data_IF_385043072162
#
_entry.id   IF_385043072162
#
_cell.length_a   1.000
_cell.length_b   1.000
_cell.length_c   1.000
_cell.angle_alpha   90.00
_cell.angle_beta   90.00
_cell.angle_gamma   90.00
#
_symmetry.space_group_name_H-M   'P 1'
#
loop_
_entity.id
_entity.type
_entity.pdbx_description
1 polymer ?
#
# COMPACT_ATOMS: atom_id res chain seq x y z
N UNK A 1 -20.26 8.25 -8.34
CA UNK A 1 -21.58 7.84 -7.95
C UNK A 1 -21.69 8.62 -6.88
N UNK A 2 -23.30 9.03 -6.80
CA UNK A 2 -23.02 9.68 -5.09
C UNK A 2 -23.45 9.12 -4.00
N UNK A 3 -22.97 9.06 -2.94
CA UNK A 3 -23.27 9.09 -1.62
C UNK A 3 -24.98 8.19 -1.75
N UNK A 4 -25.84 8.44 -2.51
CA UNK A 4 -27.29 7.93 -2.28
C UNK A 4 -27.16 6.29 -3.15
N UNK A 5 -26.15 6.78 -3.66
CA UNK A 5 -25.86 5.00 -4.10
C UNK A 5 -25.63 3.77 -3.54
N UNK A 6 -24.77 4.68 -2.85
CA UNK A 6 -23.82 3.61 -1.62
C UNK A 6 -24.77 2.97 -0.56
N UNK A 7 -25.91 3.71 -0.71
CA UNK A 7 -27.13 3.60 0.65
C UNK A 7 -27.12 1.85 1.09
N UNK A 8 -27.84 1.79 -0.31
CA UNK A 8 -28.39 -0.09 -0.08
C UNK A 8 -27.69 -0.98 -0.04
N UNK A 9 -26.52 -0.78 -0.03
CA UNK A 9 -25.16 -1.78 0.84
C UNK A 9 -24.92 -1.11 2.11
N UNK A 10 -24.75 0.04 2.03
CA UNK A 10 -24.59 0.51 3.82
C UNK A 10 -25.87 -0.61 4.76
N UNK A 11 -26.65 -0.03 4.16
CA UNK A 11 -27.97 -0.66 5.21
C UNK A 11 -27.40 -2.37 5.14
N UNK A 12 -27.56 -2.94 3.95
CA UNK A 12 -27.44 -4.63 3.97
C UNK A 12 -26.14 -4.47 4.91
N UNK A 13 -24.71 -3.96 4.73
CA UNK A 13 -23.48 -4.26 5.57
C UNK A 13 -24.15 -3.89 7.24
N UNK A 14 -24.63 -3.20 7.80
CA UNK A 14 -25.21 -2.69 9.16
C UNK A 14 -25.99 -3.77 9.58
N UNK A 15 -27.23 -4.17 8.75
CA UNK A 15 -27.99 -5.08 8.90
C UNK A 15 -27.21 -6.40 9.11
N UNK A 16 -26.07 -7.04 8.25
CA UNK A 16 -25.65 -8.35 8.18
C UNK A 16 -24.19 -7.93 9.66
N UNK A 17 -24.18 -6.92 9.83
CA UNK A 17 -22.69 -7.02 10.98
C UNK A 17 -23.78 -7.25 12.51
N UNK A 18 -24.75 -6.46 12.28
CA UNK A 18 -26.06 -6.60 13.74
C UNK A 18 -26.27 -7.67 13.99
N UNK A 19 -26.49 -9.04 13.15
CA UNK A 19 -27.21 -9.99 13.18
C UNK A 19 -26.30 -10.94 13.56
N UNK A 20 -24.69 -11.04 12.84
CA UNK A 20 -23.13 -11.92 12.87
C UNK A 20 -22.04 -11.60 13.72
N UNK A 21 -21.87 -10.47 13.56
CA UNK A 21 -20.42 -9.96 14.23
C UNK A 21 -20.66 -9.82 15.65
N UNK A 22 -20.10 -10.43 16.20
CA UNK A 22 -19.81 -10.30 18.05
C UNK A 22 -19.21 -9.35 18.53
N UNK A 23 -18.24 -8.76 17.65
CA UNK A 23 -17.66 -7.09 18.03
C UNK A 23 -18.60 -6.56 17.94
N UNK A 24 -19.15 -6.40 16.23
CA UNK A 24 -20.22 -4.91 16.25
C UNK A 24 -21.22 -5.12 17.27
N UNK A 25 -21.91 -6.32 17.33
CA UNK A 25 -22.98 -6.74 18.30
C UNK A 25 -22.67 -5.83 19.84
N UNK A 26 -21.58 -6.05 20.46
CA UNK A 26 -21.10 -5.61 21.81
C UNK A 26 -20.56 -3.66 21.74
N UNK A 27 -19.97 -3.63 20.44
CA UNK A 27 -19.90 -2.21 20.37
C UNK A 27 -21.52 -1.28 20.10
N UNK A 28 -22.06 -1.65 19.39
CA UNK A 28 -23.69 -0.94 19.10
C UNK A 28 -24.46 -0.68 20.91
N UNK A 29 -24.32 -2.09 21.57
CA UNK A 29 -24.71 -2.46 22.91
C UNK A 29 -24.10 -1.30 23.75
N UNK A 30 -22.65 -1.34 24.03
CA UNK A 30 -21.81 0.05 24.82
C UNK A 30 -21.97 1.20 24.59
N UNK A 31 -22.25 1.48 23.22
CA UNK A 31 -22.31 3.04 22.96
C UNK A 31 -23.62 3.35 22.40
N UNK A 32 -24.77 2.40 23.13
CA UNK A 32 -26.26 2.54 23.01
C UNK A 32 -26.51 2.89 21.59
N UNK A 33 -26.13 2.54 19.94
CA UNK A 33 -26.36 2.74 18.88
C UNK A 33 -27.17 2.14 18.27
N UNK A 34 -28.39 3.15 18.10
CA UNK A 34 -29.60 2.34 16.94
C UNK A 34 -28.88 2.29 15.46
N UNK A 35 -28.84 1.11 15.44
CA UNK A 35 -28.51 0.88 14.01
C UNK A 35 -29.30 0.73 12.77
N UNK A 36 -30.62 1.15 12.96
CA UNK A 36 -31.43 1.28 12.20
C UNK A 36 -32.16 2.84 12.04
N UNK A 37 -31.12 3.68 13.25
CA UNK A 37 -31.26 4.71 12.54
C UNK A 37 -30.35 5.33 11.83
N UNK A 38 -29.21 4.80 11.54
CA UNK A 38 -27.97 4.63 10.44
C UNK A 38 -28.85 4.99 9.04
N UNK A 39 -28.96 5.80 8.43
CA UNK A 39 -29.61 5.42 7.26
C UNK A 39 -28.84 5.99 6.05
N UNK A 40 -27.79 6.89 6.42
CA UNK A 40 -27.24 7.36 4.83
C UNK A 40 -25.74 7.22 5.46
N UNK A 41 -24.66 7.77 4.20
CA UNK A 41 -23.60 7.39 4.30
C UNK A 41 -22.80 8.84 5.61
N UNK A 42 -23.45 10.13 6.00
CA UNK A 42 -23.39 10.76 6.56
C UNK A 42 -23.34 10.20 8.27
N UNK A 43 -24.82 9.44 8.33
CA UNK A 43 -25.00 9.34 9.51
C UNK A 43 -23.65 7.57 10.15
N UNK A 44 -22.45 7.62 9.66
CA UNK A 44 -21.36 6.78 9.97
C UNK A 44 -21.07 7.62 10.98
N UNK A 45 -20.56 8.56 11.06
CA UNK A 45 -20.13 9.35 11.62
C UNK A 45 -20.44 9.43 13.34
N UNK A 46 -21.85 8.23 13.45
CA UNK A 46 -22.36 8.39 14.82
C UNK A 46 -22.08 6.64 15.69
N UNK A 47 -20.85 5.77 14.32
CA UNK A 47 -20.40 4.66 15.04
C UNK A 47 -18.99 5.10 15.55
N UNK A 48 -18.48 4.38 16.43
CA UNK A 48 -17.24 4.38 16.65
C UNK A 48 -16.17 3.90 15.44
N UNK A 49 -15.07 4.79 15.88
CA UNK A 49 -13.71 4.14 14.51
C UNK A 49 -13.62 2.43 14.93
N UNK A 50 -12.95 1.37 14.25
CA UNK A 50 -12.62 0.52 14.00
C UNK A 50 -11.16 0.43 14.44
N UNK A 51 -10.19 -0.41 15.23
CA UNK A 51 -8.75 -0.33 15.15
C UNK A 51 -7.82 -1.45 14.67
N UNK A 52 -6.89 -1.44 13.94
CA UNK A 52 -6.10 -2.27 14.24
C UNK A 52 -6.01 -3.05 15.51
N UNK A 53 -5.99 -2.02 16.76
CA UNK A 53 -5.66 -3.03 17.92
C UNK A 53 -6.83 -3.90 18.30
N UNK A 54 -8.43 -3.26 18.01
CA UNK A 54 -9.28 -4.28 18.32
C UNK A 54 -9.32 -5.20 17.23
N UNK A 55 -9.40 -4.98 15.97
CA UNK A 55 -8.68 -6.62 14.76
C UNK A 55 -8.08 -7.60 15.61
N UNK A 56 -6.53 -7.05 16.22
CA UNK A 56 -5.72 -8.05 17.25
C UNK A 56 -6.40 -8.54 18.23
N UNK A 57 -7.13 -7.59 19.26
CA UNK A 57 -7.82 -8.08 20.38
C UNK A 57 -8.69 -9.04 20.17
N UNK A 58 -9.70 -8.96 19.42
CA UNK A 58 -11.26 -9.24 19.34
C UNK A 58 -11.49 -10.18 17.38
N UNK A 59 -10.02 -10.38 17.28
CA UNK A 59 -9.96 -11.13 16.21
C UNK A 59 -11.17 -11.95 15.34
N UNK A 60 -11.67 -13.18 15.90
CA UNK A 60 -12.49 -14.04 15.55
C UNK A 60 -14.07 -13.32 15.91
N UNK A 61 -14.20 -11.98 16.93
CA UNK A 61 -15.02 -11.75 17.06
C UNK A 61 -15.97 -10.85 15.82
N UNK A 62 -14.91 -10.58 14.76
CA UNK A 62 -15.62 -10.02 13.45
C UNK A 62 -15.91 -10.71 12.52
N UNK A 63 -15.72 -12.05 12.86
CA UNK A 63 -16.01 -13.13 12.12
C UNK A 63 -17.59 -13.00 11.44
N UNK A 64 -18.49 -13.29 10.40
CA UNK A 64 -19.90 -13.23 10.27
C UNK A 64 -20.44 -14.48 9.61
N UNK A 65 -19.87 -15.41 9.66
CA UNK A 65 -20.07 -16.71 8.68
C UNK A 65 -19.26 -17.59 9.72
N UNK A 66 -19.78 -18.92 9.37
CA UNK A 66 -19.02 -20.15 10.09
C UNK A 66 -17.71 -20.22 9.24
N UNK A 67 -16.73 -20.75 10.19
CA UNK A 67 -15.37 -21.02 9.70
C UNK A 67 -15.76 -22.10 8.49
N UNK A 68 -16.44 -22.92 8.59
CA UNK A 68 -16.95 -23.68 6.97
C UNK A 68 -17.03 -23.23 5.79
N UNK A 69 -17.51 -21.96 5.81
CA UNK A 69 -17.96 -20.81 4.90
C UNK A 69 -16.58 -20.91 4.60
N UNK A 70 -15.56 -20.95 5.12
CA UNK A 70 -14.08 -19.67 4.70
C UNK A 70 -13.48 -20.55 3.22
N UNK A 71 -13.22 -19.83 2.47
CA UNK A 71 -12.57 -20.68 1.57
C UNK A 71 -11.17 -20.10 1.40
N UNK A 72 -10.68 -18.75 1.78
CA UNK A 72 -9.20 -18.77 1.88
C UNK A 72 -8.95 -17.63 3.17
N UNK A 73 -7.91 -18.26 4.01
CA UNK A 73 -7.07 -17.59 5.42
C UNK A 73 -5.74 -16.75 4.69
N UNK A 74 -6.00 -15.32 5.39
CA UNK A 74 -4.83 -14.71 4.81
C UNK A 74 -4.09 -13.84 6.24
N UNK A 75 -3.54 -13.14 6.51
CA UNK A 75 -3.02 -12.09 7.14
C UNK A 75 -2.08 -10.93 6.90
N UNK A 76 -2.42 -10.06 7.63
CA UNK A 76 -1.89 -8.53 7.32
C UNK A 76 -0.49 -9.01 7.54
N UNK A 77 0.37 -7.56 6.91
CA UNK A 77 2.12 -8.34 6.68
C UNK A 77 2.77 -8.24 8.00
N UNK A 78 1.84 -7.20 8.93
CA UNK A 78 2.38 -7.47 10.92
C UNK A 78 3.85 -6.85 10.44
N UNK A 79 4.16 -5.63 10.19
CA UNK A 79 5.35 -4.53 10.30
C UNK A 79 5.47 -3.86 11.58
N UNK A 80 4.60 -3.76 12.51
CA UNK A 80 4.94 -3.35 14.18
C UNK A 80 3.77 -3.69 14.83
N UNK A 81 2.78 -4.61 14.69
CA UNK A 81 2.70 -5.68 15.36
C UNK A 81 2.62 -6.99 15.13
N UNK A 82 1.80 -8.21 15.78
CA UNK A 82 1.97 -9.55 15.22
C UNK A 82 0.75 -9.30 13.91
N UNK A 83 0.53 -10.08 12.85
CA UNK A 83 -0.33 -10.36 11.93
C UNK A 83 -1.57 -10.64 12.38
N UNK A 84 -2.53 -9.71 11.88
CA UNK A 84 -3.74 -10.13 11.83
C UNK A 84 -4.50 -10.89 11.27
N UNK A 85 -5.42 -11.85 11.08
CA UNK A 85 -5.87 -12.61 10.09
C UNK A 85 -7.34 -12.47 9.52
N UNK A 86 -7.71 -12.40 8.37
CA UNK A 86 -8.61 -11.97 8.05
C UNK A 86 -9.22 -13.73 6.98
N UNK A 87 -10.64 -13.82 7.22
CA UNK A 87 -11.21 -14.73 6.71
C UNK A 87 -11.97 -14.34 5.53
N UNK A 88 -11.55 -15.41 4.45
CA UNK A 88 -12.62 -14.92 2.96
C UNK A 88 -13.28 -15.77 2.63
N UNK A 89 -14.80 -15.50 2.76
CA UNK A 89 -15.78 -16.72 1.61
C UNK A 89 -15.02 -16.55 0.62
N UNK A 90 -16.09 -17.64 -0.70
CA UNK A 90 -15.96 -17.27 -1.72
C UNK A 90 -16.80 -16.14 -2.52
N UNK A 91 -17.98 -15.37 -1.71
CA UNK A 91 -17.66 -13.96 -2.31
C UNK A 91 -17.25 -13.15 -1.74
N UNK A 92 -16.13 -12.73 -0.69
CA UNK A 92 -15.00 -12.60 -0.68
C UNK A 92 -13.93 -12.17 -1.80
N UNK A 93 -13.57 -13.68 -1.93
CA UNK A 93 -12.55 -13.77 -3.21
C UNK A 93 -12.83 -13.22 -4.36
N UNK A 94 -14.46 -13.34 -4.97
CA UNK A 94 -14.81 -12.95 -6.02
C UNK A 94 -15.26 -11.55 -6.01
N UNK A 95 -15.29 -11.16 -5.00
CA UNK A 95 -15.09 -9.15 -4.28
C UNK A 95 -13.76 -8.43 -4.93
N UNK A 96 -12.64 -9.20 -4.51
CA UNK A 96 -11.70 -9.20 -4.33
C UNK A 96 -11.03 -9.29 -5.84
N UNK A 97 -11.44 -10.41 -6.68
CA UNK A 97 -11.13 -10.65 -7.96
C UNK A 97 -12.07 -9.51 -9.08
N UNK A 98 -13.18 -8.83 -8.49
CA UNK A 98 -14.07 -7.48 -9.05
C UNK A 98 -13.00 -6.57 -8.79
N UNK A 99 -12.61 -6.11 -7.77
CA UNK A 99 -11.35 -5.14 -7.05
C UNK A 99 -10.10 -4.95 -8.18
N UNK A 100 -9.75 -5.88 -8.50
CA UNK A 100 -8.62 -6.28 -9.15
C UNK A 100 -8.54 -5.92 -10.96
N UNK A 101 -9.41 -6.67 -11.24
CA UNK A 101 -10.48 -6.37 -12.33
C UNK A 101 -10.85 -4.75 -13.07
N UNK A 102 -11.25 -4.20 -11.92
CA UNK A 102 -11.16 -2.87 -11.95
C UNK A 102 -9.77 -1.41 -12.01
N UNK A 103 -9.22 -2.08 -10.82
CA UNK A 103 -7.47 -1.63 -10.82
C UNK A 103 -7.09 -1.37 -12.10
N UNK A 104 -6.72 -2.67 -13.12
CA UNK A 104 -6.08 -2.89 -14.17
C UNK A 104 -6.74 -1.94 -15.63
N UNK A 105 -8.24 -2.06 -15.18
CA UNK A 105 -8.46 -1.43 -16.22
C UNK A 105 -8.68 0.03 -15.87
N UNK A 106 -8.83 0.63 -14.34
CA UNK A 106 -7.87 2.03 -14.27
C UNK A 106 -6.93 2.67 -14.44
N UNK A 107 -5.77 1.49 -14.62
CA UNK A 107 -4.37 1.40 -15.22
C UNK A 107 -4.54 1.72 -16.52
N UNK A 108 -5.12 1.17 -17.30
CA UNK A 108 -5.50 1.40 -18.73
C UNK A 108 -5.42 -0.25 -18.98
N UNK A 109 -5.46 -1.10 -18.52
CA UNK A 109 -4.90 -2.62 -18.85
C UNK A 109 -6.33 -2.90 -19.80
N UNK A 110 -6.78 -4.10 -20.42
CA UNK A 110 -7.82 -4.56 -21.13
C UNK A 110 -7.41 -6.15 -20.82
N UNK A 111 -8.37 -7.11 -22.02
CA UNK A 111 -8.40 -8.40 -22.11
C UNK A 111 -6.84 -8.51 -23.20
N UNK A 112 -6.55 -8.20 -23.42
CA UNK A 112 -5.22 -8.08 -24.58
C UNK A 112 -4.02 -8.03 -23.92
N UNK A 113 -3.83 -7.74 -22.61
CA UNK A 113 -2.65 -7.56 -21.76
C UNK A 113 -2.31 -9.12 -21.16
N UNK A 114 -0.93 -9.50 -21.21
CA UNK A 114 -0.25 -10.54 -20.49
C UNK A 114 0.40 -9.87 -19.26
N UNK A 115 0.03 -10.15 -17.70
CA UNK A 115 0.75 -9.30 -17.19
C UNK A 115 1.49 -10.45 -16.18
N UNK A 116 2.76 -9.83 -15.93
CA UNK A 116 3.92 -10.48 -14.95
C UNK A 116 3.59 -10.15 -13.79
N UNK A 117 3.51 -11.15 -13.00
CA UNK A 117 3.44 -10.64 -11.32
C UNK A 117 4.88 -11.01 -10.75
N UNK A 118 5.44 -10.32 -9.90
CA UNK A 118 7.06 -10.37 -9.68
C UNK A 118 6.40 -10.19 -7.52
N UNK A 119 5.57 -10.38 -7.78
CA UNK A 119 5.23 -10.70 -6.00
C UNK A 119 4.81 -12.05 -5.98
N UNK A 120 4.68 -12.16 -4.35
CA UNK A 120 4.20 -13.70 -3.61
C UNK A 120 2.47 -13.63 -4.03
N UNK A 121 2.37 -15.13 -4.47
CA UNK A 121 1.23 -15.53 -4.64
C UNK A 121 0.51 -16.75 -3.61
N UNK A 122 1.43 -16.86 -2.28
CA UNK A 122 1.73 -17.92 -1.18
C UNK A 122 1.79 -17.13 0.18
N UNK A 123 2.07 -17.97 1.18
CA UNK A 123 2.38 -16.93 2.03
C UNK A 123 1.19 -16.48 3.17
N UNK A 124 0.35 -16.43 2.67
CA UNK A 124 -0.90 -16.33 3.01
C UNK A 124 -1.18 -14.63 2.47
N UNK A 125 -0.35 -13.90 1.26
CA UNK A 125 -0.83 -12.99 0.65
C UNK A 125 -2.03 -12.86 0.56
N UNK A 126 -3.33 -11.98 0.34
CA UNK A 126 -3.99 -11.96 -0.25
C UNK A 126 -3.91 -11.47 -1.67
N UNK A 127 -3.15 -10.42 -1.85
CA UNK A 127 -3.18 -9.49 -2.91
C UNK A 127 -2.63 -10.41 -4.09
N UNK A 128 -1.72 -11.45 -3.63
CA UNK A 128 -1.34 -12.24 -4.60
C UNK A 128 -2.05 -13.37 -5.56
N UNK A 129 -3.20 -13.77 -5.04
CA UNK A 129 -4.29 -14.41 -5.48
C UNK A 129 -5.35 -13.57 -6.80
N UNK A 130 -5.40 -12.18 -5.26
CA UNK A 130 -6.82 -11.69 -6.17
C UNK A 130 -5.98 -10.82 -7.35
N UNK A 131 -4.46 -10.70 -7.33
CA UNK A 131 -4.38 -10.08 -9.03
C UNK A 131 -4.56 -11.23 -9.78
N UNK A 132 -4.26 -12.31 -9.45
CA UNK A 132 -4.11 -13.17 -10.51
C UNK A 132 -5.65 -13.12 -11.07
N UNK A 133 -7.22 -13.36 -9.79
CA UNK A 133 -7.81 -14.07 -10.24
C UNK A 133 -9.17 -12.42 -10.95
N UNK A 134 -8.18 -11.40 -10.75
CA UNK A 134 -8.62 -9.90 -11.48
C UNK A 134 -8.22 -10.37 -12.86
N UNK A 135 -7.04 -10.09 -13.27
CA UNK A 135 -6.68 -10.82 -14.39
C UNK A 135 -7.19 -11.49 -15.45
N UNK A 136 -7.76 -12.77 -14.91
CA UNK A 136 -8.63 -13.83 -15.07
C UNK A 136 -10.06 -13.39 -15.62
N UNK A 137 -10.66 -12.81 -14.51
CA UNK A 137 -11.75 -11.80 -14.78
C UNK A 137 -11.64 -10.76 -15.73
N UNK A 138 -10.88 -10.12 -15.69
CA UNK A 138 -11.19 -9.19 -17.17
C UNK A 138 -11.03 -9.77 -18.27
N UNK A 139 -10.22 -11.20 -18.71
CA UNK A 139 -9.52 -12.17 -19.82
C UNK A 139 -8.29 -11.92 -20.06
N UNK A 140 -7.33 -11.28 -19.35
CA UNK A 140 -5.93 -10.84 -19.27
C UNK A 140 -4.87 -12.28 -19.02
N UNK A 141 -3.89 -12.39 -19.51
CA UNK A 141 -2.93 -13.19 -19.14
C UNK A 141 -2.60 -13.32 -18.38
N UNK A 142 -1.75 -13.79 -17.28
CA UNK A 142 -1.23 -13.67 -16.09
C UNK A 142 0.23 -14.75 -15.70
N UNK A 143 1.15 -14.00 -16.03
CA UNK A 143 2.44 -15.06 -15.61
C UNK A 143 2.88 -15.01 -14.42
N UNK A 144 3.10 -16.45 -13.55
CA UNK A 144 3.32 -15.94 -12.80
C UNK A 144 4.62 -16.16 -12.12
N UNK A 145 5.48 -15.59 -11.86
CA UNK A 145 7.32 -15.50 -11.37
C UNK A 145 7.49 -15.91 -10.24
N UNK A 146 6.70 -14.55 -9.43
CA UNK A 146 7.38 -14.60 -7.84
C UNK A 146 7.81 -13.33 -7.92
N UNK A 147 8.20 -13.44 -6.82
CA UNK A 147 9.38 -12.25 -5.85
C UNK A 147 10.67 -12.65 -6.21
N UNK A 148 12.15 -11.62 -6.43
CA UNK A 148 13.37 -11.46 -6.81
C UNK A 148 13.57 -12.63 -7.86
N UNK A 149 14.68 -12.99 -7.97
CA UNK A 149 15.03 -13.70 -9.34
C UNK A 149 15.20 -12.98 -10.40
N UNK A 150 16.19 -11.86 -10.51
CA UNK A 150 15.81 -11.21 -11.76
C UNK A 150 16.13 -12.17 -13.75
N UNK A 151 17.09 -12.66 -13.09
CA UNK A 151 17.11 -13.74 -14.13
C UNK A 151 16.27 -14.30 -14.62
N UNK A 152 15.19 -14.68 -13.30
CA UNK A 152 14.13 -15.61 -14.06
C UNK A 152 12.75 -14.84 -15.14
N UNK A 153 13.32 -13.46 -13.95
CA UNK A 153 12.26 -12.41 -14.58
C UNK A 153 11.78 -12.04 -16.04
N UNK A 154 13.53 -12.04 -16.34
CA UNK A 154 14.04 -11.65 -17.44
C UNK A 154 14.04 -13.01 -18.40
N UNK A 155 13.88 -14.00 -18.40
CA UNK A 155 13.57 -15.26 -18.87
C UNK A 155 12.02 -15.49 -19.63
N UNK A 156 11.39 -14.99 -18.29
CA UNK A 156 9.67 -15.06 -18.67
C UNK A 156 9.54 -13.89 -19.37
N UNK A 157 10.33 -12.82 -19.62
CA UNK A 157 9.67 -11.39 -20.11
C UNK A 157 10.29 -11.71 -21.58
N UNK A 158 11.32 -12.54 -21.82
CA UNK A 158 11.60 -13.17 -23.17
C UNK A 158 10.95 -13.94 -24.09
N UNK A 159 10.49 -15.08 -22.87
CA UNK A 159 10.19 -15.93 -23.73
C UNK A 159 8.31 -15.94 -23.85
N UNK A 160 7.31 -15.15 -22.92
CA UNK A 160 5.99 -14.75 -22.93
C UNK A 160 5.45 -13.58 -23.45
N UNK A 161 6.69 -12.14 -23.59
CA UNK A 161 6.43 -11.04 -23.90
C UNK A 161 4.94 -10.57 -23.32
N UNK A 162 4.93 -10.41 -21.96
CA UNK A 162 4.27 -9.63 -21.25
C UNK A 162 4.61 -7.95 -21.50
N UNK A 163 3.10 -7.32 -21.29
CA UNK A 163 2.84 -5.96 -21.46
C UNK A 163 2.84 -5.55 -20.30
N UNK A 164 2.93 -5.74 -19.35
CA UNK A 164 2.50 -5.02 -17.99
C UNK A 164 3.04 -5.98 -16.60
N UNK A 165 3.85 -5.39 -16.13
CA UNK A 165 4.29 -5.68 -14.46
C UNK A 165 3.83 -5.23 -13.73
N UNK A 166 3.69 -5.82 -12.88
CA UNK A 166 2.92 -6.05 -10.99
C UNK A 166 3.98 -6.37 -10.51
N UNK A 167 4.77 -5.05 -9.58
CA UNK A 167 5.90 -5.37 -8.81
C UNK A 167 5.67 -4.15 -7.78
N UNK A 168 6.94 -4.56 -6.25
CA UNK A 168 6.98 -3.81 -5.73
C UNK A 168 8.27 -2.19 -6.48
N UNK A 169 8.17 -1.30 -6.73
CA UNK A 169 9.22 -0.37 -7.29
C UNK A 169 10.37 -0.78 -6.92
N UNK A 170 10.88 -0.68 -6.08
CA UNK A 170 11.89 -0.75 -5.63
C UNK A 170 13.44 -2.29 -6.21
N UNK A 171 12.48 -2.99 -6.41
CA UNK A 171 12.75 -4.39 -7.48
C UNK A 171 12.80 -3.91 -8.51
N UNK A 172 12.53 -2.83 -9.60
CA UNK A 172 12.54 -2.65 -10.91
C UNK A 172 13.92 -2.20 -10.97
N UNK A 173 15.03 -0.91 -10.27
CA UNK A 173 16.36 -0.92 -10.21
C UNK A 173 17.07 -1.78 -10.68
N UNK A 174 17.38 -3.02 -9.83
CA UNK A 174 17.85 -4.38 -9.49
C UNK A 174 17.65 -4.73 -11.13
N UNK A 175 16.11 -5.12 -11.35
CA UNK A 175 15.88 -5.59 -12.73
C UNK A 175 16.15 -5.12 -13.88
N UNK A 176 16.55 -3.47 -14.03
CA UNK A 176 17.15 -2.95 -14.92
C UNK A 176 18.98 -2.81 -14.83
N UNK A 177 19.72 -2.94 -13.38
CA UNK A 177 20.85 -2.83 -13.45
C UNK A 177 21.44 -4.53 -13.49
N UNK A 178 20.49 -6.03 -13.29
CA UNK A 178 20.85 -6.89 -13.92
C UNK A 178 20.59 -7.45 -15.56
N UNK A 179 19.66 -6.58 -16.32
CA UNK A 179 19.41 -6.05 -17.74
C UNK A 179 20.90 -6.17 -18.07
N UNK A 180 21.02 -4.55 -17.86
CA UNK A 180 22.60 -4.02 -18.40
C UNK A 180 23.69 -5.18 -18.35
N UNK A 181 24.58 -6.03 -16.74
CA UNK A 181 25.40 -6.60 -16.91
C UNK A 181 25.23 -7.90 -17.60
N UNK A 182 23.44 -8.31 -18.45
CA UNK A 182 23.76 -9.27 -18.69
C UNK A 182 23.63 -9.18 -20.28
N UNK A 183 23.52 -7.76 -20.69
CA UNK A 183 23.28 -7.19 -22.30
C UNK A 183 22.23 -7.71 -22.88
N UNK A 184 20.99 -7.81 -21.67
CA UNK A 184 19.49 -7.44 -22.30
C UNK A 184 19.10 -6.32 -22.84
N UNK A 185 18.65 -6.18 -23.85
CA UNK A 185 17.94 -4.63 -24.05
C UNK A 185 16.61 -5.06 -23.93
N UNK A 186 16.40 -4.19 -22.43
CA UNK A 186 15.64 -4.34 -21.71
C UNK A 186 14.62 -3.09 -22.56
N UNK A 187 14.80 -1.84 -23.00
CA UNK A 187 14.42 -0.96 -23.97
C UNK A 187 13.33 -1.56 -24.81
N UNK A 188 13.95 -2.64 -25.65
CA UNK A 188 13.14 -3.27 -26.48
C UNK A 188 12.32 -4.08 -25.95
N UNK A 189 11.82 -4.56 -25.06
CA UNK A 189 11.25 -5.43 -24.01
C UNK A 189 9.41 -5.19 -24.47
N UNK A 190 8.61 -6.13 -24.45
CA UNK A 190 7.29 -5.95 -24.38
C UNK A 190 6.64 -5.33 -23.43
N UNK A 191 7.14 -4.67 -22.36
CA UNK A 191 6.93 -4.15 -21.13
C UNK A 191 6.41 -2.83 -21.41
N UNK A 192 4.86 -2.40 -21.60
CA UNK A 192 4.61 -0.95 -21.47
C UNK A 192 4.19 -0.09 -20.29
N UNK A 193 4.15 -0.86 -19.22
CA UNK A 193 3.18 -0.11 -17.95
C UNK A 193 3.93 -0.94 -16.85
N UNK A 194 4.12 -0.64 -15.07
CA UNK A 194 4.35 -0.87 -14.21
C UNK A 194 3.29 -0.95 -13.30
N UNK A 195 2.67 -1.72 -12.55
CA UNK A 195 1.68 -1.53 -11.38
C UNK A 195 2.40 -1.63 -10.18
N UNK A 196 2.54 -0.44 -9.37
CA UNK A 196 3.93 0.06 -8.11
C UNK A 196 2.51 -0.29 -7.23
N UNK A 197 3.34 -1.55 -6.55
CA UNK A 197 2.33 -1.98 -5.74
C UNK A 197 3.31 -1.62 -4.19
N UNK A 198 2.81 -1.73 -3.30
CA UNK A 198 3.12 -1.58 -1.32
C UNK A 198 4.46 -0.66 -1.36
N UNK A 199 4.93 0.63 -2.44
CA UNK A 199 5.54 1.75 -1.85
C UNK A 199 5.30 2.51 -2.97
N UNK A 200 5.36 4.11 -2.39
CA UNK A 200 5.29 5.00 -3.49
C UNK A 200 6.16 5.37 -4.05
N UNK A 201 5.41 5.99 -5.29
CA UNK A 201 6.02 6.09 -6.48
C UNK A 201 5.92 7.77 -6.08
N UNK A 202 5.22 8.92 -5.99
CA UNK A 202 4.94 9.83 -6.75
C UNK A 202 4.81 10.85 -5.06
N UNK A 203 5.17 11.73 -5.00
CA UNK A 203 5.31 13.16 -4.06
C UNK A 203 3.91 13.71 -3.72
N UNK A 204 3.75 14.67 -2.77
CA UNK A 204 2.35 14.42 -2.72
C UNK A 204 1.65 15.76 -3.97
N UNK A 205 2.63 16.22 -4.36
CA UNK A 205 2.13 16.95 -5.65
C UNK A 205 1.80 16.33 -7.29
N UNK A 206 1.94 15.16 -6.79
CA UNK A 206 1.94 13.81 -8.11
C UNK A 206 2.93 13.69 -8.63
N UNK A 207 4.43 14.69 -8.77
CA UNK A 207 5.32 14.16 -8.94
C UNK A 207 5.93 13.00 -9.30
N UNK A 208 6.86 12.33 -10.04
CA UNK A 208 7.27 11.10 -9.39
C UNK A 208 8.58 11.65 -8.55
N UNK A 209 7.85 10.53 -6.99
CA UNK A 209 9.39 10.93 -6.58
C UNK A 209 10.76 10.40 -7.06
N UNK A 210 11.91 10.07 -6.12
CA UNK A 210 13.00 9.69 -6.97
C UNK A 210 13.65 8.63 -7.46
N UNK A 211 12.31 7.31 -6.22
CA UNK A 211 12.36 6.03 -7.33
C UNK A 211 12.02 5.95 -8.65
N UNK A 212 10.45 6.62 -8.99
CA UNK A 212 9.84 6.73 -10.34
C UNK A 212 11.14 7.21 -11.15
N UNK A 213 11.43 8.27 -10.51
CA UNK A 213 12.25 9.39 -11.75
C UNK A 213 13.48 8.14 -12.17
N UNK A 214 13.84 7.62 -11.44
CA UNK A 214 14.99 6.52 -11.58
C UNK A 214 15.10 5.33 -12.65
N UNK A 215 13.71 4.80 -12.34
CA UNK A 215 12.89 4.07 -13.24
C UNK A 215 13.10 4.12 -14.59
N UNK A 216 11.89 5.72 -14.66
CA UNK A 216 11.34 5.88 -15.77
C UNK A 216 12.76 6.97 -16.52
N UNK A 217 13.66 7.35 -15.90
CA UNK A 217 15.27 7.68 -16.73
C UNK A 217 15.98 6.97 -17.57
N UNK A 218 15.74 5.43 -17.51
CA UNK A 218 16.27 4.17 -17.89
C UNK A 218 15.30 3.45 -18.95
N UNK A 219 14.19 3.16 -18.46
CA UNK A 219 13.11 2.37 -19.32
C UNK A 219 11.95 3.35 -19.59
N UNK A 220 11.60 3.59 -20.33
CA UNK A 220 10.49 4.11 -21.03
C UNK A 220 8.76 3.28 -21.08
N UNK A 221 8.74 3.31 -19.32
CA UNK A 221 7.52 3.11 -19.24
C UNK A 221 6.39 3.08 -18.40
N UNK A 222 5.11 3.29 -18.49
CA UNK A 222 4.08 3.96 -17.56
C UNK A 222 4.11 3.40 -16.11
N UNK A 223 4.41 4.11 -15.22
CA UNK A 223 4.29 3.49 -13.64
C UNK A 223 3.26 4.13 -13.14
N UNK A 224 1.70 2.84 -12.61
CA UNK A 224 0.66 3.65 -11.91
C UNK A 224 0.84 3.10 -10.47
N UNK A 225 0.99 4.00 -9.58
CA UNK A 225 0.33 3.54 -8.15
C UNK A 225 -0.77 3.01 -7.77
N UNK A 226 -0.50 1.77 -6.90
CA UNK A 226 -1.46 1.62 -6.52
C UNK A 226 -1.55 1.33 -4.70
N UNK A 227 -2.65 1.76 -4.16
CA UNK A 227 -2.59 1.70 -2.41
C UNK A 227 -3.84 0.51 -2.05
N UNK A 228 -3.53 -0.36 -1.25
CA UNK A 228 -4.38 -1.57 -0.96
C UNK A 228 -3.81 -1.72 0.43
N UNK A 229 -4.30 -2.24 1.29
CA UNK A 229 -4.82 -3.31 2.39
C UNK A 229 -5.24 -4.29 2.27
N UNK A 230 -5.19 -5.30 3.33
CA UNK A 230 -5.74 -6.59 3.60
C UNK A 230 -6.87 -6.73 4.58
N UNK A 231 -7.08 -5.32 4.80
CA UNK A 231 -8.14 -5.06 5.98
C UNK A 231 -9.28 -4.20 4.73
N UNK A 232 -8.91 -3.46 3.84
CA UNK A 232 -10.13 -2.55 2.87
C UNK A 232 -10.33 -4.06 1.75
N UNK A 233 -9.73 -4.93 1.65
CA UNK A 233 -9.95 -5.75 0.66
C UNK A 233 -10.29 -4.88 -0.52
N UNK A 234 -9.51 -4.08 -0.85
CA UNK A 234 -9.73 -2.86 -2.28
C UNK A 234 -8.64 -2.63 -2.38
N UNK A 235 -8.18 -1.87 -3.30
CA UNK A 235 -6.97 -0.86 -3.56
C UNK A 235 -7.71 0.52 -4.38
N UNK A 236 -6.73 1.74 -4.31
CA UNK A 236 -7.16 2.59 -4.99
C UNK A 236 -5.83 2.70 -5.93
N UNK A 237 -6.43 2.54 -7.14
CA UNK A 237 -5.30 2.65 -8.27
C UNK A 237 -5.48 3.76 -9.28
N UNK A 238 -4.04 4.46 -9.61
CA UNK A 238 -4.02 5.22 -10.44
C UNK A 238 -4.53 4.51 -12.06
N UNK A 239 -5.08 6.35 -12.52
CA UNK A 239 -5.49 6.00 -13.93
C UNK A 239 -4.43 6.55 -14.56
N UNK A 240 -4.33 6.74 -16.43
CA UNK A 240 -3.34 7.97 -16.91
C UNK A 240 -3.02 9.47 -16.88
N UNK A 241 -3.84 10.04 -15.58
CA UNK A 241 -3.35 11.02 -15.33
C UNK A 241 -2.49 11.46 -14.40
N UNK A 242 -2.50 10.20 -13.53
CA UNK A 242 -1.40 10.20 -12.32
C UNK A 242 -1.58 11.29 -11.41
N UNK A 243 -2.83 11.36 -11.04
CA UNK A 243 -3.53 12.47 -10.11
C UNK A 243 -4.07 11.57 -8.62
N UNK A 244 -3.18 10.49 -8.57
CA UNK A 244 -3.99 10.01 -7.23
C UNK A 244 -4.43 8.89 -7.55
N UNK A 245 -5.05 7.47 -6.72
CA UNK A 245 -5.47 6.27 -6.58
C UNK A 245 -7.08 6.55 -6.88
N UNK A 246 -7.79 6.05 -7.88
CA UNK A 246 -9.38 6.27 -7.68
C UNK A 246 -10.20 5.24 -6.94
N UNK A 247 -11.40 5.64 -6.06
CA UNK A 247 -12.18 4.80 -5.44
C UNK A 247 -12.92 4.15 -6.38
N UNK A 248 -13.51 2.48 -5.75
CA UNK A 248 -14.27 1.95 -6.15
C UNK A 248 -15.32 2.29 -4.79
N UNK A 249 -16.54 3.12 -5.24
CA UNK A 249 -17.43 3.34 -4.63
C UNK A 249 -18.98 2.28 -4.25
N UNK A 250 -18.55 0.87 -5.22
CA UNK A 250 -19.06 -0.19 -5.08
C UNK A 250 -18.38 -1.08 -3.84
N UNK A 251 -17.53 -0.84 -3.34
CA UNK A 251 -16.74 -1.60 -2.49
C UNK A 251 -16.17 -0.80 -1.15
N UNK A 252 -16.04 0.28 -1.20
CA UNK A 252 -15.61 1.17 -0.15
C UNK A 252 -16.92 2.30 0.33
N UNK A 253 -16.72 2.79 1.30
CA UNK A 253 -17.02 3.84 1.70
C UNK A 253 -15.73 4.52 2.10
N UNK A 254 -15.06 5.89 1.86
CA UNK A 254 -14.16 6.57 2.25
C UNK A 254 -14.55 8.00 2.81
N UNK A 255 -13.96 7.62 4.06
CA UNK A 255 -13.60 8.72 5.21
C UNK A 255 -12.06 9.50 4.78
N UNK A 256 -11.82 10.47 5.34
CA UNK A 256 -10.58 11.28 5.61
C UNK A 256 -10.66 11.98 6.32
N UNK A 257 -10.09 11.56 7.77
CA UNK A 257 -10.59 11.83 8.85
C UNK A 257 -8.91 13.53 9.70
N UNK A 258 -9.34 14.33 10.43
CA UNK A 258 -8.13 14.53 11.41
C UNK A 258 -7.88 14.05 12.50
N UNK A 259 -6.99 14.60 13.56
CA UNK A 259 -6.72 13.54 14.72
C UNK A 259 -8.39 13.57 15.63
N UNK A 260 -9.16 14.68 15.73
CA UNK A 260 -10.51 14.74 16.15
C UNK A 260 -11.37 14.27 15.87
N UNK A 261 -11.21 13.36 14.72
CA UNK A 261 -12.17 12.14 13.79
C UNK A 261 -13.50 13.41 12.78
N UNK A 262 -13.15 14.41 12.43
CA UNK A 262 -13.92 15.31 11.66
C UNK A 262 -13.18 14.91 10.25
N UNK A 263 -14.17 15.25 9.84
CA UNK A 263 -13.70 14.78 7.95
C UNK A 263 -12.88 15.99 7.39
N UNK A 264 -11.71 16.19 6.69
CA UNK A 264 -10.86 17.00 6.20
C UNK A 264 -11.18 17.43 5.01
N UNK A 265 -11.32 18.73 4.48
CA UNK A 265 -11.46 19.52 3.50
C UNK A 265 -10.43 18.74 2.03
N UNK A 266 -11.14 19.29 1.09
CA UNK A 266 -10.01 18.71 0.04
C UNK A 266 -9.25 19.22 -0.33
N UNK A 267 -7.82 18.41 -0.64
CA UNK A 267 -6.91 18.71 -0.99
C UNK A 267 -5.93 18.41 0.81
N UNK A 268 -6.48 18.42 2.05
CA UNK A 268 -6.16 18.57 3.46
C UNK A 268 -5.37 17.12 3.64
N UNK A 269 -4.70 16.74 4.77
CA UNK A 269 -4.05 15.74 5.26
C UNK A 269 -4.89 15.56 6.18
N UNK A 270 -5.10 14.13 5.70
CA UNK A 270 -6.13 13.16 7.07
C UNK A 270 -5.86 11.68 6.98
N UNK A 271 -6.06 11.21 8.16
CA UNK A 271 -6.21 9.61 8.60
C UNK A 271 -7.21 8.97 7.36
N UNK A 272 -6.79 7.92 6.70
CA UNK A 272 -7.45 6.90 5.83
C UNK A 272 -8.21 6.71 6.58
N UNK A 273 -10.04 6.27 6.36
CA UNK A 273 -11.31 5.77 7.26
C UNK A 273 -11.70 5.24 6.11
N UNK A 274 -12.07 3.75 6.29
CA UNK A 274 -12.77 2.61 5.44
C UNK A 274 -13.76 2.42 6.10
N UNK A 275 -15.59 2.13 5.50
CA UNK A 275 -15.98 1.35 5.37
C UNK A 275 -16.01 0.27 4.29
N UNK A 276 -15.88 -1.59 4.60
CA UNK A 276 -15.97 -2.26 3.37
C UNK A 276 -17.70 -2.63 2.91
N UNK A 277 -17.64 -2.10 1.55
CA UNK A 277 -18.99 -2.89 1.30
C UNK A 277 -18.97 -4.34 0.88
N UNK A 278 -20.29 -5.23 0.79
CA UNK A 278 -20.17 -6.43 -0.08
C UNK A 278 -19.09 -7.33 0.45
N UNK A 279 -18.59 -7.27 1.92
CA UNK A 279 -17.80 -8.33 2.78
C UNK A 279 -18.91 -8.80 3.61
N UNK A 280 -18.56 -10.52 3.30
CA UNK A 280 -19.07 -11.39 4.07
C UNK A 280 -18.41 -12.06 5.55
N UNK A 281 -17.20 -12.34 5.19
CA UNK A 281 -16.80 -13.01 6.41
C UNK A 281 -16.47 -12.05 7.31
N UNK A 282 -15.62 -10.67 6.98
CA UNK A 282 -15.50 -9.94 8.24
C UNK A 282 -15.38 -8.29 7.43
N UNK A 283 -16.42 -7.63 7.55
CA UNK A 283 -16.28 -6.70 6.94
C UNK A 283 -16.06 -5.36 8.11
N UNK A 284 -15.82 -4.65 8.03
CA UNK A 284 -15.27 -3.66 8.68
C UNK A 284 -16.22 -2.04 8.67
N UNK A 285 -16.49 -1.48 9.74
CA UNK A 285 -17.19 -0.22 9.78
C UNK A 285 -16.17 0.74 10.52
N UNK A 286 -16.16 1.79 9.56
CA UNK A 286 -15.19 3.00 9.96
C UNK A 286 -13.90 2.25 10.47
N UNK A 287 -13.25 1.81 9.50
CA UNK A 287 -11.67 1.45 10.19
C UNK A 287 -10.88 2.07 10.07
N UNK A 288 -10.41 2.38 10.70
CA UNK A 288 -8.87 3.49 10.50
C UNK A 288 -7.74 2.72 10.25
N UNK A 289 -6.79 3.19 9.26
CA UNK A 289 -5.84 2.01 8.23
C UNK A 289 -4.35 2.47 9.17
N UNK A 290 -4.43 4.00 10.02
CA UNK A 290 -3.38 4.32 10.43
C UNK A 290 -2.64 5.03 9.07
N UNK A 291 -3.13 4.56 7.67
CA UNK A 291 -2.34 5.71 6.72
C UNK A 291 -2.69 7.24 6.26
N UNK A 292 -1.81 8.12 6.08
CA UNK A 292 -1.92 9.43 5.38
C UNK A 292 -2.31 9.74 4.59
N UNK A 293 -2.66 10.05 4.08
CA UNK A 293 -3.32 10.91 2.55
C UNK A 293 -4.00 12.16 2.60
N UNK A 294 -3.64 12.52 1.27
CA UNK A 294 -4.70 13.76 1.00
C UNK A 294 -6.23 13.03 0.18
N UNK A 295 -7.28 13.64 0.37
CA UNK A 295 -8.05 13.68 -0.32
C UNK A 295 -8.52 14.40 -1.07
N UNK A 296 -9.44 13.81 -3.05
CA UNK A 296 -9.98 14.69 -3.69
C UNK A 296 -10.75 14.34 -4.32
N UNK A 297 -12.25 15.23 -4.19
CA UNK A 297 -13.49 14.57 -5.05
C UNK A 297 -13.40 15.42 -6.45
N UNK A 298 -12.65 16.54 -6.56
CA UNK A 298 -12.76 17.08 -8.47
C UNK A 298 -13.10 15.72 -8.85
N UNK A 299 -13.76 15.65 -10.07
CA UNK A 299 -13.85 14.58 -11.37
C UNK A 299 -12.41 14.68 -11.75
N UNK A 300 -12.08 13.67 -12.29
CA UNK A 300 -10.29 13.58 -12.85
C UNK A 300 -10.85 13.71 -14.47
N UNK A 301 -9.52 14.03 -15.16
CA UNK A 301 -9.57 14.71 -16.34
C UNK A 301 -9.59 12.96 -17.31
N UNK A 302 -9.79 12.01 -16.64
CA UNK A 302 -10.23 10.34 -17.13
C UNK A 302 -11.31 10.36 -17.40
N UNK A 303 -12.24 11.28 -17.03
CA UNK A 303 -13.77 10.75 -16.93
C UNK A 303 -14.29 9.92 -15.23
N UNK A 304 -13.48 9.73 -15.03
CA UNK A 304 -14.51 9.14 -13.52
C UNK A 304 -14.40 10.24 -12.51
N UNK A 305 -15.82 10.36 -11.76
CA UNK A 305 -16.18 10.98 -10.94
C UNK A 305 -16.16 10.69 -9.68
N UNK A 306 -15.49 9.50 -9.21
CA UNK A 306 -15.24 8.86 -7.98
C UNK A 306 -13.70 9.59 -7.15
N UNK A 307 -14.18 9.78 -5.58
CA UNK A 307 -12.73 10.53 -4.62
C UNK A 307 -11.46 9.77 -5.10
N UNK A 308 -10.66 10.44 -5.26
CA UNK A 308 -9.24 10.08 -5.08
C UNK A 308 -8.29 10.11 -3.97
N UNK A 309 -7.61 9.75 -4.22
CA UNK A 309 -6.12 9.53 -2.57
C UNK A 309 -5.43 9.70 -2.98
N UNK A 310 -4.77 10.73 -2.93
CA UNK A 310 -3.00 10.77 -3.01
C UNK A 310 -1.94 10.12 -2.73
N UNK A 311 -0.88 10.36 -3.07
CA UNK A 311 -0.32 9.17 -2.16
C UNK A 311 -0.13 9.25 -1.00
N UNK A 312 0.12 7.93 -0.11
CA UNK A 312 0.38 7.80 1.10
C UNK A 312 1.58 8.43 1.34
N UNK A 313 1.44 10.09 2.33
CA UNK A 313 2.76 10.46 2.94
C UNK A 313 3.35 9.63 4.29
N UNK A 314 2.52 8.96 4.82
CA UNK A 314 3.48 8.25 6.10
C UNK A 314 2.09 7.43 6.82
N UNK A 315 2.25 7.02 7.93
CA UNK A 315 2.01 5.87 9.04
C UNK A 315 1.75 7.08 10.06
N UNK A 316 0.45 7.08 11.06
CA UNK A 316 0.47 7.91 11.98
C UNK A 316 0.87 7.11 13.21
N UNK A 317 1.20 5.65 13.19
CA UNK A 317 1.97 4.89 14.42
C UNK A 317 3.63 5.14 13.64
N UNK A 318 4.37 5.69 12.46
CA UNK A 318 5.52 5.62 12.16
C UNK A 318 5.73 6.90 11.99
N UNK A 319 5.52 8.03 12.67
CA UNK A 319 5.55 9.41 13.04
C UNK A 319 6.70 9.52 13.53
N UNK A 320 8.20 9.58 13.05
CA UNK A 320 9.11 10.29 14.02
C UNK A 320 9.28 11.65 13.90
N UNK A 321 9.67 12.10 15.57
CA UNK A 321 9.75 13.30 15.73
C UNK A 321 11.38 13.36 16.22
N UNK A 322 11.89 14.01 15.33
CA UNK A 322 13.50 14.07 14.98
C UNK A 322 13.62 15.50 14.87
N UNK A 323 13.92 15.91 16.31
CA UNK A 323 15.41 17.38 16.49
C UNK A 323 13.82 18.20 16.31
N UNK A 324 12.66 18.26 16.74
CA UNK A 324 11.81 19.39 16.68
C UNK A 324 11.16 19.41 15.22
N UNK A 325 11.14 18.32 14.40
CA UNK A 325 10.68 18.09 12.59
C UNK A 325 9.73 17.22 13.08
N UNK A 326 8.93 16.90 12.50
CA UNK A 326 7.93 15.47 12.23
C UNK A 326 7.97 15.24 10.77
N UNK A 327 8.65 13.43 10.81
CA UNK A 327 9.04 13.26 9.58
C UNK A 327 8.46 12.14 9.38
N UNK A 328 8.08 11.68 8.38
CA UNK A 328 7.55 10.23 8.00
C UNK A 328 8.89 9.40 7.16
N UNK A 329 8.57 8.16 7.18
CA UNK A 329 9.82 7.06 6.86
C UNK A 329 10.04 7.53 5.27
N UNK A 330 8.95 7.68 4.77
CA UNK A 330 8.89 8.00 2.91
C UNK A 330 9.42 8.97 2.75
N UNK A 331 9.76 10.29 3.54
CA UNK A 331 10.45 11.32 2.94
C UNK A 331 11.98 10.97 3.13
N UNK A 332 12.15 10.24 4.14
CA UNK A 332 13.71 9.84 4.11
C UNK A 332 14.00 9.07 3.17
N UNK A 333 13.27 8.00 2.56
CA UNK A 333 13.36 7.15 1.80
C UNK A 333 13.84 7.71 0.48
N UNK A 334 13.03 8.85 0.10
CA UNK A 334 13.34 9.91 -1.05
C UNK A 334 14.36 10.63 -0.98
N UNK A 335 15.09 10.53 -0.22
CA UNK A 335 16.69 11.46 0.32
C UNK A 335 17.61 10.49 0.03
N UNK A 336 17.00 9.42 0.32
CA UNK A 336 18.62 8.66 -0.24
C UNK A 336 18.48 7.55 -1.42
N UNK A 337 16.99 7.11 -2.01
CA UNK A 337 16.90 7.12 -3.03
C UNK A 337 17.79 7.66 -4.25
N UNK A 338 17.74 9.23 -4.40
CA UNK A 338 18.37 10.33 -4.85
C UNK A 338 19.27 9.85 -5.14
N UNK A 339 20.29 9.54 -4.10
CA UNK A 339 21.58 9.23 -4.45
C UNK A 339 22.08 7.92 -5.03
N UNK A 340 22.63 8.41 -6.02
CA UNK A 340 23.00 6.89 -7.09
C UNK A 340 24.14 5.62 -6.24
N UNK A 341 24.75 5.98 -6.03
CA UNK A 341 25.81 5.37 -5.24
C UNK A 341 24.83 4.50 -4.06
N UNK A 342 23.74 4.91 -3.78
CA UNK A 342 23.45 4.20 -2.32
C UNK A 342 22.32 3.24 -3.45
N UNK A 343 22.57 1.72 -3.16
CA UNK A 343 21.94 0.62 -3.98
C UNK A 343 20.78 0.18 -2.69
N UNK A 344 21.93 0.12 -1.33
CA UNK A 344 21.08 -0.61 -0.14
C UNK A 344 21.59 0.25 1.01
N UNK A 345 20.16 0.24 2.02
CA UNK A 345 19.87 1.43 3.30
C UNK A 345 19.00 0.68 4.11
N UNK A 346 19.52 1.04 5.64
CA UNK A 346 18.36 0.97 6.46
C UNK A 346 18.26 1.78 7.41
N UNK A 347 16.96 2.27 7.63
CA UNK A 347 16.63 3.32 8.49
C UNK A 347 16.50 2.82 10.03
N UNK A 348 17.31 3.28 10.88
CA UNK A 348 17.02 2.43 12.50
C UNK A 348 16.10 3.94 13.35
N UNK A 349 15.23 3.43 13.93
CA UNK A 349 14.91 4.58 14.74
C UNK A 349 14.78 4.21 16.01
N UNK A 350 15.18 4.58 16.90
CA UNK A 350 15.83 4.41 18.67
C UNK A 350 14.74 5.62 19.34
N UNK A 351 15.19 5.33 20.70
CA UNK A 351 14.84 6.28 21.79
C UNK A 351 16.28 6.76 22.20
N UNK A 352 16.24 7.95 22.50
CA UNK A 352 17.29 8.22 23.30
C UNK A 352 17.33 8.74 24.90
N UNK A 353 18.03 8.46 25.72
CA UNK A 353 17.61 8.88 27.01
C UNK A 353 16.65 9.77 27.89
N UNK A 354 16.34 10.66 26.83
CA UNK A 354 14.90 11.18 27.18
C UNK A 354 13.48 11.06 26.54
N UNK A 355 13.56 9.62 26.01
CA UNK A 355 12.74 9.21 24.72
C UNK A 355 12.33 9.86 23.70
N UNK A 356 12.96 11.07 23.36
CA UNK A 356 13.33 11.12 21.93
C UNK A 356 13.61 10.62 20.84
N UNK A 357 13.03 10.68 19.47
CA UNK A 357 13.33 10.12 18.71
C UNK A 357 14.78 10.08 17.84
N UNK A 358 15.59 9.35 17.82
CA UNK A 358 16.80 9.43 16.96
C UNK A 358 16.57 8.85 16.07
N UNK A 359 17.16 9.11 14.80
CA UNK A 359 17.52 8.58 13.51
C UNK A 359 18.82 8.19 12.87
N UNK A 360 18.88 6.81 12.71
CA UNK A 360 20.36 6.55 12.44
C UNK A 360 20.05 5.76 10.72
N UNK A 361 20.92 6.42 9.81
CA UNK A 361 21.08 5.15 8.66
C UNK A 361 21.98 4.22 8.49
N UNK A 362 21.77 3.73 8.07
CA UNK A 362 22.87 2.52 7.89
C UNK A 362 22.92 2.18 6.37
N UNK A 363 24.60 2.21 6.07
CA UNK A 363 25.18 2.41 4.55
C UNK A 363 26.08 1.58 4.29
N UNK A 364 26.34 0.89 3.23
CA UNK A 364 27.22 0.15 2.50
C UNK A 364 28.59 0.69 3.03
N UNK A 365 29.79 0.23 3.87
CA UNK A 365 31.05 0.50 4.13
C UNK A 365 32.37 1.10 2.97
N UNK A 366 31.80 0.83 1.78
CA UNK A 366 31.82 1.12 1.05
C UNK A 366 31.69 2.65 0.48
N UNK A 367 31.10 3.19 0.65
CA UNK A 367 30.57 4.53 1.02
C UNK A 367 31.25 5.53 2.32
N UNK A 368 31.94 5.22 2.93
CA UNK A 368 32.56 5.49 4.35
C UNK A 368 33.34 6.32 3.57
N UNK A 369 33.10 7.88 3.44
CA UNK A 369 33.98 8.93 3.16
C UNK A 369 33.93 10.08 3.58
N UNK A 370 34.50 11.00 3.64
CA UNK A 370 34.40 12.43 4.46
C UNK A 370 33.39 13.18 3.23
N UNK A 371 34.16 13.04 1.85
CA UNK A 371 32.97 13.65 1.21
C UNK A 371 31.40 13.30 1.21
N UNK A 372 31.36 11.94 0.87
CA UNK A 372 30.32 11.19 0.77
C UNK A 372 29.23 11.70 2.46
N UNK A 373 29.99 11.65 3.33
CA UNK A 373 29.47 12.52 4.64
C UNK A 373 28.82 13.71 4.64
N UNK A 374 29.73 14.24 4.22
CA UNK A 374 29.24 15.53 4.17
C UNK A 374 28.36 16.14 3.11
N UNK A 375 28.26 15.44 2.00
CA UNK A 375 26.60 15.74 0.82
C UNK A 375 25.78 14.95 1.97
N UNK A 376 25.68 13.93 2.55
CA UNK A 376 24.27 12.55 2.85
C UNK A 376 24.14 14.10 3.92
N UNK A 377 24.86 14.85 4.74
CA UNK A 377 24.16 15.55 5.78
C UNK A 377 23.76 16.70 5.11
N UNK A 378 24.62 17.71 4.27
CA UNK A 378 24.30 18.84 3.45
C UNK A 378 22.70 18.33 2.82
N UNK A 379 22.80 17.25 2.52
CA UNK A 379 20.75 16.83 1.59
C UNK A 379 19.89 16.56 2.35
N UNK A 380 20.23 15.96 3.26
CA UNK A 380 19.27 15.70 4.70
C UNK A 380 18.67 17.33 5.08
N UNK A 381 19.29 18.18 5.39
CA UNK A 381 19.21 19.77 5.96
C UNK A 381 18.76 19.86 5.01
N UNK A 382 19.31 19.87 3.53
CA UNK A 382 18.27 20.76 2.63
C UNK A 382 16.86 20.43 2.30
N UNK A 383 16.74 18.71 2.26
CA UNK A 383 15.46 18.22 2.26
C UNK A 383 14.57 17.93 3.31
N UNK A 384 14.95 17.74 4.95
CA UNK A 384 14.24 17.38 5.63
C UNK A 384 14.44 18.19 7.03
N UNK A 385 15.36 19.34 7.01
CA UNK A 385 15.96 20.61 7.52
C UNK A 385 16.37 19.21 8.70
N UNK A 386 16.66 18.37 8.88
CA UNK A 386 17.49 17.30 10.13
C UNK A 386 18.53 16.75 9.56
N UNK A 387 19.70 16.40 10.30
CA UNK A 387 20.63 15.17 9.47
C UNK A 387 20.38 14.04 10.51
N UNK A 388 20.59 13.09 9.97
CA UNK A 388 20.15 11.80 10.80
C UNK A 388 21.47 11.09 10.85
N UNK A 389 21.95 10.25 12.06
CA UNK A 389 23.32 9.73 12.05
C UNK A 389 23.19 8.96 11.03
N UNK A 390 24.84 8.69 10.30
CA UNK A 390 25.31 7.48 9.37
C UNK A 390 26.30 6.37 9.95
N UNK A 391 25.63 5.62 10.19
CA UNK A 391 26.86 4.04 10.52
C UNK A 391 26.95 3.46 8.72
N UNK A 392 28.12 2.72 9.10
CA UNK A 392 28.67 1.91 7.80
C UNK A 392 29.08 0.61 7.86
N UNK A 393 28.27 -0.41 7.67
CA UNK A 393 28.19 -1.86 7.41
C UNK A 393 28.99 -2.54 6.04
N UNK A 394 29.21 -3.98 6.07
CA UNK A 394 29.52 -4.31 4.74
C UNK A 394 28.62 -4.80 4.50
N UNK A 395 28.37 -4.72 2.96
CA UNK A 395 27.35 -5.01 1.76
C UNK A 395 26.53 -6.24 2.38
N UNK A 396 27.35 -7.14 2.88
CA UNK A 396 26.63 -8.48 3.20
C UNK A 396 25.99 -8.51 4.24
N UNK A 397 26.15 -7.95 5.45
CA UNK A 397 25.78 -7.72 6.60
C UNK A 397 24.46 -6.69 6.72
N UNK A 398 24.52 -5.91 5.64
CA UNK A 398 23.28 -5.13 4.96
C UNK A 398 22.64 -5.04 4.79
N UNK A 399 22.83 -6.55 3.93
CA UNK A 399 21.32 -7.50 2.80
C UNK A 399 20.76 -7.87 4.11
N UNK A 400 21.68 -9.03 4.61
CA UNK A 400 21.08 -9.68 6.29
C UNK A 400 20.00 -8.92 7.08
N UNK A 401 20.57 -7.78 6.93
CA UNK A 401 19.65 -7.19 7.86
C UNK A 401 18.23 -7.05 7.32
N UNK A 402 18.65 -6.61 5.90
CA UNK A 402 17.29 -6.33 5.37
C UNK A 402 16.06 -6.90 5.07
N UNK A 403 17.05 -8.12 4.43
CA UNK A 403 16.38 -9.69 3.85
C UNK A 403 16.38 -10.61 4.93
N UNK A 404 15.41 -10.52 5.37
CA UNK A 404 14.98 -11.77 6.43
C UNK A 404 13.77 -12.98 5.99
N UNK A 405 14.33 -13.83 5.71
CA UNK A 405 13.92 -14.86 5.56
C UNK A 405 12.55 -15.00 5.90
N UNK A 406 11.50 -14.92 7.08
CA UNK A 406 10.36 -14.88 7.70
C UNK A 406 9.83 -13.40 6.85
N UNK A 407 10.07 -12.74 6.33
CA UNK A 407 9.54 -11.34 5.92
C UNK A 407 9.28 -11.29 4.20
N UNK A 408 8.36 -10.92 4.30
CA UNK A 408 7.89 -10.86 2.82
C UNK A 408 8.09 -9.82 1.58
N UNK A 409 8.60 -8.23 2.98
CA UNK A 409 9.21 -7.12 2.36
C UNK A 409 10.52 -6.97 2.53
N UNK A 410 11.21 -6.43 2.02
CA UNK A 410 12.73 -5.79 2.68
C UNK A 410 12.52 -4.61 3.73
N UNK A 411 13.12 -4.95 4.94
CA UNK A 411 12.85 -4.17 5.79
C UNK A 411 13.93 -3.10 6.38
N UNK A 412 13.66 -2.26 5.25
CA UNK A 412 13.88 -0.88 5.11
C UNK A 412 14.08 0.16 6.44
N UNK A 413 13.23 0.00 7.71
CA UNK A 413 12.71 1.01 8.54
C UNK A 413 12.95 -0.15 9.56
N UNK A 414 13.44 0.35 10.91
CA UNK A 414 13.25 -0.46 11.93
C UNK A 414 12.95 0.23 12.90
N UNK A 415 12.10 0.06 14.09
CA UNK A 415 12.37 0.62 15.62
C UNK A 415 13.21 -0.43 16.51
N UNK A 416 14.05 0.32 17.34
CA UNK A 416 14.72 -0.44 18.75
C UNK A 416 14.69 0.60 19.88
#
# INVERSE_FOLDING_TARGET
MSPETQQPALQQLLTHVSLHSKYYQRIFREHNIDVDAISTVADLVQLPFTTKDDLAQYNDDFLCVPKSRITDFVTTSGTLSDPVAFYLTDSDVERLATNESESFRCAGGSESDIYQLMTTIDRRFMAGLAYWMGARKMGAGMIRVGPGAPFLQWESIQRFSPTVIIAIPSFIPRLIDYAIANDIDFAASSIKSIICIGEPIRNPDFSLNELGKRITSQWDVKLYSTYASTEMGAAFTECREGKGGHLNPDLLILEVVDDEGHAVEEGELGEVVVTTLGVEGMPLLRYKTGDLCNVYYEPCACGRTSPRLGPVVGRKQQMIKFKGTTIFPPALFDVLDAVKEIDLYQVVVSKNEFGNDEITVVLPMQLQTSAFKETMHSLFKSRLRVSPALTFVTAKELTFRIYKQEKRKPEKLVYI
#
